data_IF_549642206440
#
_entry.id   IF_549642206440
#
_cell.length_a   1.000
_cell.length_b   1.000
_cell.length_c   1.000
_cell.angle_alpha   90.00
_cell.angle_beta   90.00
_cell.angle_gamma   90.00
#
_symmetry.space_group_name_H-M   'P 1'
#
loop_
_entity.id
_entity.type
_entity.pdbx_description
1 polymer ?
#
# COMPACT_ATOMS: atom_id res chain seq x y z
N UNK A 1 -70.36 -19.37 -31.63
CA UNK A 1 -70.61 -21.49 -31.41
C UNK A 1 -69.61 -20.60 -30.27
N UNK A 2 -70.40 -21.25 -29.54
CA UNK A 2 -70.77 -22.35 -28.22
C UNK A 2 -70.07 -22.68 -27.84
N UNK A 3 -70.07 -23.67 -26.36
CA UNK A 3 -71.28 -22.98 -25.45
C UNK A 3 -70.64 -23.42 -23.99
N UNK A 4 -70.59 -22.54 -22.75
CA UNK A 4 -71.61 -23.23 -21.66
C UNK A 4 -71.46 -24.47 -20.84
N UNK A 5 -71.17 -24.71 -19.59
CA UNK A 5 -71.63 -23.75 -18.16
C UNK A 5 -71.11 -24.35 -17.14
N UNK A 6 -71.26 -23.72 -15.84
CA UNK A 6 -71.77 -24.15 -14.77
C UNK A 6 -70.46 -25.07 -14.10
N UNK A 7 -70.58 -25.17 -12.20
CA UNK A 7 -70.96 -24.07 -11.99
C UNK A 7 -70.42 -24.09 -9.99
N UNK A 8 -70.85 -23.28 -9.55
CA UNK A 8 -70.76 -23.07 -7.33
C UNK A 8 -71.51 -23.76 -6.89
N UNK A 9 -71.10 -23.93 -5.62
CA UNK A 9 -71.79 -23.99 -4.80
C UNK A 9 -72.11 -25.20 -3.42
N UNK A 10 -71.41 -25.14 -2.20
CA UNK A 10 -72.25 -24.65 -0.83
C UNK A 10 -71.15 -25.20 0.16
N UNK A 11 -71.16 -24.81 1.29
CA UNK A 11 -71.33 -24.87 2.62
C UNK A 11 -70.30 -26.13 2.85
N UNK A 12 -69.76 -26.39 4.09
CA UNK A 12 -70.19 -26.36 5.44
C UNK A 12 -68.56 -26.84 6.21
N UNK A 13 -69.70 -26.11 7.33
CA UNK A 13 -68.74 -26.90 9.35
C UNK A 13 -68.99 -28.11 9.20
N UNK A 14 -67.33 -28.23 9.64
CA UNK A 14 -67.20 -28.63 11.16
C UNK A 14 -66.03 -29.36 11.57
N UNK A 15 -65.67 -29.27 12.82
CA UNK A 15 -64.30 -30.27 13.73
C UNK A 15 -64.54 -31.46 13.89
N UNK A 16 -63.65 -32.07 13.71
CA UNK A 16 -63.10 -33.13 14.59
C UNK A 16 -61.82 -33.48 14.44
N UNK A 17 -60.93 -33.31 15.74
CA UNK A 17 -60.21 -33.40 16.95
C UNK A 17 -59.16 -34.84 16.31
N UNK A 18 -58.10 -34.80 16.51
CA UNK A 18 -57.01 -36.00 15.81
C UNK A 18 -56.07 -35.84 17.28
N UNK A 19 -55.01 -36.57 17.68
CA UNK A 19 -55.21 -36.44 19.24
C UNK A 19 -53.74 -35.25 19.56
N UNK A 20 -53.85 -35.16 21.00
CA UNK A 20 -53.27 -34.31 21.78
C UNK A 20 -51.68 -34.69 21.50
N UNK A 21 -50.81 -33.83 21.47
CA UNK A 21 -49.11 -33.79 21.65
C UNK A 21 -48.85 -33.70 23.11
N UNK A 22 -47.79 -33.80 23.84
CA UNK A 22 -47.77 -33.60 25.32
C UNK A 22 -47.80 -32.36 25.04
N UNK A 23 -48.58 -31.45 26.39
CA UNK A 23 -48.12 -29.59 26.50
C UNK A 23 -46.33 -30.04 27.52
N UNK A 24 -45.72 -29.03 26.71
CA UNK A 24 -44.44 -28.52 27.24
C UNK A 24 -44.59 -27.56 27.95
N UNK A 25 -44.68 -28.05 29.68
CA UNK A 25 -44.79 -26.96 30.61
C UNK A 25 -43.87 -25.66 30.50
N UNK A 26 -44.00 -24.41 30.71
CA UNK A 26 -43.18 -23.46 30.28
C UNK A 26 -42.24 -23.09 31.39
N UNK A 27 -40.60 -23.06 30.96
CA UNK A 27 -39.54 -23.53 32.04
C UNK A 27 -39.89 -22.15 33.29
N UNK A 28 -39.89 -22.64 34.12
CA UNK A 28 -39.87 -22.01 35.71
C UNK A 28 -38.55 -20.52 35.97
N UNK A 29 -39.05 -19.15 35.98
CA UNK A 29 -38.12 -18.45 35.70
C UNK A 29 -37.13 -18.52 36.74
N UNK A 30 -35.86 -18.72 36.34
CA UNK A 30 -34.35 -18.72 36.99
C UNK A 30 -35.07 -17.95 38.62
N UNK A 31 -33.93 -18.73 39.66
CA UNK A 31 -34.19 -18.11 41.29
C UNK A 31 -33.01 -16.69 40.85
N UNK A 32 -33.19 -15.87 41.81
CA UNK A 32 -32.42 -14.70 41.72
C UNK A 32 -30.89 -14.88 42.41
N UNK A 33 -30.05 -13.73 41.71
CA UNK A 33 -28.31 -14.57 41.55
C UNK A 33 -27.97 -14.32 42.89
N UNK A 34 -27.02 -15.38 43.11
CA UNK A 34 -26.15 -15.11 44.82
C UNK A 34 -25.89 -14.06 45.12
N UNK A 35 -26.11 -13.17 46.38
CA UNK A 35 -25.04 -11.90 46.44
C UNK A 35 -23.88 -12.04 45.94
N UNK A 36 -22.87 -11.26 45.53
CA UNK A 36 -21.96 -11.22 45.00
C UNK A 36 -20.59 -11.37 46.45
N UNK A 37 -19.90 -12.50 46.27
CA UNK A 37 -18.63 -12.55 47.33
C UNK A 37 -18.17 -11.35 48.09
N UNK A 38 -17.64 -10.63 49.41
CA UNK A 38 -17.37 -9.90 49.82
C UNK A 38 -16.23 -9.42 48.93
N UNK A 39 -16.21 -8.17 48.50
CA UNK A 39 -15.30 -7.56 47.58
C UNK A 39 -13.51 -7.94 48.41
N UNK A 40 -12.37 -8.18 47.37
CA UNK A 40 -11.34 -8.64 47.79
C UNK A 40 -10.73 -7.23 48.83
N UNK A 41 -10.59 -7.05 50.02
CA UNK A 41 -9.80 -6.36 50.70
C UNK A 41 -8.32 -5.45 49.67
N UNK A 42 -8.33 -4.05 49.98
CA UNK A 42 -7.57 -3.68 49.12
C UNK A 42 -6.13 -3.86 49.11
N UNK A 43 -5.98 -4.76 47.96
CA UNK A 43 -4.13 -5.06 47.70
C UNK A 43 -3.52 -3.97 47.82
N UNK A 44 -2.54 -4.13 49.06
CA UNK A 44 -1.36 -3.53 49.44
C UNK A 44 -0.73 -2.71 47.95
N UNK A 45 -0.79 -1.10 47.92
CA UNK A 45 -0.41 -0.53 46.63
C UNK A 45 0.94 -1.43 45.71
N UNK A 46 0.07 -1.46 44.78
CA UNK A 46 1.42 -2.26 43.59
C UNK A 46 2.90 -1.33 43.87
N UNK A 47 3.63 -2.15 44.48
CA UNK A 47 4.98 -1.41 44.21
C UNK A 47 5.04 -0.79 42.48
N UNK A 48 6.22 0.91 42.86
CA UNK A 48 6.13 1.61 41.58
C UNK A 48 6.60 0.27 40.48
N UNK A 49 5.81 0.52 39.21
CA UNK A 49 6.19 -0.40 38.05
C UNK A 49 7.46 0.09 38.07
N UNK A 50 8.88 -0.91 38.10
CA UNK A 50 10.54 -0.35 37.46
C UNK A 50 10.25 0.46 36.70
N UNK A 51 10.69 1.40 35.96
CA UNK A 51 10.35 1.74 35.08
C UNK A 51 11.13 1.37 33.67
N UNK A 52 10.37 0.75 32.72
CA UNK A 52 11.01 -0.27 31.87
C UNK A 52 12.52 0.15 31.39
N UNK A 53 13.50 -0.64 31.93
CA UNK A 53 14.85 0.20 31.92
C UNK A 53 15.31 0.76 30.20
N UNK A 54 15.52 1.80 29.49
CA UNK A 54 15.98 1.90 28.73
C UNK A 54 16.81 0.84 27.96
N UNK A 55 16.01 0.06 26.67
CA UNK A 55 16.84 -1.39 25.76
C UNK A 55 18.16 -0.43 25.90
N UNK A 56 19.43 -0.94 26.34
CA UNK A 56 20.55 -0.90 26.10
C UNK A 56 21.10 -0.48 24.65
N UNK A 57 21.21 0.78 24.41
CA UNK A 57 21.87 1.29 22.67
C UNK A 57 22.39 0.31 22.41
N UNK A 58 22.47 -0.39 21.22
CA UNK A 58 23.07 -1.19 20.81
C UNK A 58 24.71 -1.07 20.97
N UNK A 59 25.59 -1.69 20.86
CA UNK A 59 26.89 -1.43 20.79
C UNK A 59 27.14 -1.47 19.53
N UNK A 60 28.17 -0.75 19.22
CA UNK A 60 28.58 -0.21 17.85
C UNK A 60 28.62 -1.90 16.99
N UNK A 61 29.81 -2.97 17.93
CA UNK A 61 30.32 -3.78 17.18
C UNK A 61 28.49 -5.10 16.92
N UNK A 62 27.60 -5.02 18.44
CA UNK A 62 26.33 -5.78 18.20
C UNK A 62 25.66 -5.26 17.34
N UNK A 63 25.25 -4.12 16.93
CA UNK A 63 24.72 -3.56 15.58
C UNK A 63 25.82 -4.13 14.29
N UNK A 64 26.87 -3.72 14.22
CA UNK A 64 27.86 -4.70 12.85
C UNK A 64 27.62 -6.23 12.88
N UNK A 65 27.21 -7.24 13.92
CA UNK A 65 27.01 -8.74 13.73
C UNK A 65 25.52 -8.70 13.32
N UNK A 66 24.85 -7.66 13.61
CA UNK A 66 23.30 -8.09 13.43
C UNK A 66 22.89 -7.76 12.12
N UNK A 67 23.51 -6.65 11.43
CA UNK A 67 23.71 -6.27 9.94
C UNK A 67 24.27 -7.57 8.83
N UNK A 68 25.05 -7.82 9.50
CA UNK A 68 26.40 -8.34 9.02
C UNK A 68 25.39 -10.13 8.29
N UNK A 69 24.74 -10.47 9.61
CA UNK A 69 24.21 -12.08 9.53
C UNK A 69 22.78 -11.68 8.74
N UNK A 70 22.27 -10.31 8.71
CA UNK A 70 21.19 -9.79 7.70
C UNK A 70 21.63 -9.72 6.16
N UNK A 71 22.41 -9.12 6.23
CA UNK A 71 22.80 -8.70 4.94
C UNK A 71 23.92 -9.85 4.66
N UNK A 72 24.56 -10.91 4.75
CA UNK A 72 25.12 -11.85 4.18
C UNK A 72 26.75 -11.08 3.94
N UNK A 73 27.57 -12.31 3.19
CA UNK A 73 28.82 -11.80 2.42
C UNK A 73 29.08 -10.90 1.54
N UNK A 74 29.49 -9.08 2.21
CA UNK A 74 29.29 -8.49 1.54
C UNK A 74 30.88 -8.40 0.37
N UNK A 75 30.57 -8.21 -0.69
CA UNK A 75 32.20 -8.33 -1.51
C UNK A 75 32.97 -6.88 -0.76
N UNK A 76 34.32 -7.74 -0.67
CA UNK A 76 35.78 -6.94 -0.59
C UNK A 76 35.71 -6.11 0.61
N UNK A 77 35.55 -5.94 1.92
CA UNK A 77 35.73 -5.30 3.26
C UNK A 77 35.57 -3.94 3.07
N UNK A 78 33.94 -4.16 2.94
CA UNK A 78 33.41 -2.74 2.84
C UNK A 78 33.95 -1.57 4.63
N UNK A 79 34.48 -1.06 3.80
CA UNK A 79 34.75 -0.02 4.77
C UNK A 79 33.29 0.99 4.89
N UNK A 80 32.59 1.65 6.11
CA UNK A 80 32.10 2.22 6.02
C UNK A 80 32.80 3.73 6.18
N UNK A 81 32.14 4.65 5.22
CA UNK A 81 32.52 6.13 5.88
C UNK A 81 32.59 6.76 6.69
N UNK A 82 33.47 7.62 7.25
CA UNK A 82 33.25 7.95 8.59
C UNK A 82 32.08 8.80 8.98
N UNK A 83 31.15 9.44 8.15
CA UNK A 83 29.81 9.99 8.27
C UNK A 83 28.55 8.86 9.09
N UNK A 84 29.14 7.64 8.91
CA UNK A 84 28.16 6.74 9.06
C UNK A 84 29.15 5.35 9.90
N UNK A 85 27.56 4.99 10.75
CA UNK A 85 27.93 3.86 11.78
C UNK A 85 27.24 2.64 11.80
N UNK A 86 27.51 1.70 12.36
CA UNK A 86 26.62 0.39 12.42
C UNK A 86 25.21 0.91 12.72
N UNK A 87 25.59 1.50 14.05
CA UNK A 87 24.27 2.15 15.31
C UNK A 87 23.29 2.88 13.79
N UNK A 88 23.47 4.12 13.29
CA UNK A 88 22.66 4.40 12.57
C UNK A 88 22.39 3.29 11.63
N UNK A 89 23.21 2.89 10.41
CA UNK A 89 22.54 2.14 9.54
C UNK A 89 21.54 1.25 10.41
N UNK A 90 21.46 0.42 11.48
CA UNK A 90 20.93 -0.65 12.22
C UNK A 90 19.35 0.40 12.28
N UNK A 91 19.52 1.52 12.75
CA UNK A 91 18.68 2.50 12.94
C UNK A 91 17.54 2.74 11.78
N UNK A 92 18.32 3.05 10.63
CA UNK A 92 17.48 3.76 9.80
C UNK A 92 17.51 2.58 8.40
N UNK A 93 17.65 1.45 8.63
CA UNK A 93 17.42 0.37 7.82
C UNK A 93 17.51 0.55 6.60
N UNK A 94 18.52 1.39 5.75
CA UNK A 94 18.97 2.00 4.12
C UNK A 94 18.22 0.71 3.19
N UNK A 95 18.87 -0.21 3.28
CA UNK A 95 18.21 -1.71 2.74
C UNK A 95 16.87 -1.90 3.25
N UNK A 96 16.08 -2.87 2.48
CA UNK A 96 14.81 -3.67 2.24
C UNK A 96 13.51 -2.69 2.70
N UNK A 97 14.11 -1.23 2.51
CA UNK A 97 12.55 -0.65 2.84
C UNK A 97 11.90 0.77 1.54
N UNK A 98 10.75 1.09 1.54
CA UNK A 98 10.74 1.81 0.62
C UNK A 98 10.61 3.22 0.83
N UNK A 99 11.91 4.01 -0.06
CA UNK A 99 12.37 5.12 -0.53
C UNK A 99 11.80 6.21 -0.36
N UNK A 100 10.36 5.56 -1.52
CA UNK A 100 9.68 6.73 -1.71
C UNK A 100 8.70 7.53 -0.23
N UNK A 101 8.39 8.97 -0.15
CA UNK A 101 7.64 9.09 1.05
C UNK A 101 6.16 9.30 0.20
N UNK A 102 5.34 8.63 1.26
CA UNK A 102 3.85 8.53 1.24
C UNK A 102 3.50 7.42 -0.40
N UNK A 103 4.03 6.36 -0.30
CA UNK A 103 3.80 5.65 -1.72
C UNK A 103 2.46 5.24 -1.89
N UNK A 104 1.58 5.49 -0.82
CA UNK A 104 0.18 5.30 -1.25
C UNK A 104 -0.44 6.80 -0.68
N UNK A 105 -0.38 7.63 -1.15
CA UNK A 105 -1.32 8.52 -0.51
C UNK A 105 -2.61 9.00 -0.56
N UNK A 106 -3.58 8.45 -1.27
CA UNK A 106 -5.13 8.56 -0.98
C UNK A 106 -5.81 6.89 -0.39
N UNK A 107 -4.53 6.12 0.29
CA UNK A 107 -5.15 5.06 1.42
C UNK A 107 -5.36 4.36 0.83
N UNK A 108 -5.96 3.94 -0.38
CA UNK A 108 -6.05 3.15 -0.80
C UNK A 108 -5.08 1.39 -1.38
N UNK A 109 -5.68 0.45 -0.62
CA UNK A 109 -4.80 -0.76 -1.30
C UNK A 109 -4.98 -1.43 -1.83
N UNK A 110 -4.17 -2.49 -2.57
CA UNK A 110 -4.24 -3.44 -3.68
C UNK A 110 -4.92 -4.20 -3.30
N UNK A 111 -5.04 -4.62 -2.70
CA UNK A 111 -5.80 -5.91 -2.14
C UNK A 111 -7.25 -6.18 -2.84
N UNK A 112 -7.76 -5.11 -2.82
CA UNK A 112 -9.52 -4.59 -3.00
C UNK A 112 -9.06 -3.83 -4.24
N UNK A 113 -10.61 -4.31 -5.43
CA UNK A 113 -10.95 -3.23 -6.11
C UNK A 113 -10.82 -2.05 -6.37
N UNK A 114 -10.35 -0.78 -7.25
CA UNK A 114 -10.08 0.08 -7.00
C UNK A 114 -11.93 0.72 -6.75
N UNK A 115 -11.75 1.23 -5.96
CA UNK A 115 -12.96 2.09 -5.44
C UNK A 115 -13.48 2.66 -6.31
N UNK A 116 -15.18 2.20 -6.53
CA UNK A 116 -16.14 2.58 -7.70
C UNK A 116 -16.36 4.30 -7.47
N UNK A 117 -15.47 5.33 -8.32
CA UNK A 117 -15.06 6.41 -7.75
C UNK A 117 -15.68 7.31 -9.35
N UNK A 118 -16.66 8.15 -9.43
CA UNK A 118 -17.03 8.85 -10.04
C UNK A 118 -16.62 10.05 -10.46
N UNK A 119 -16.62 11.23 -11.84
CA UNK A 119 -15.57 12.34 -11.48
C UNK A 119 -15.83 13.13 -9.71
N UNK A 120 -14.74 13.50 -9.59
CA UNK A 120 -14.77 14.49 -8.63
C UNK A 120 -14.58 15.76 -9.30
N UNK A 121 -15.01 17.02 -8.65
CA UNK A 121 -14.65 18.46 -7.90
C UNK A 121 -13.43 18.86 -7.13
N UNK A 122 -12.90 17.64 -6.26
CA UNK A 122 -12.16 18.01 -4.94
C UNK A 122 -10.63 18.13 -5.58
N UNK A 123 -9.95 19.17 -5.36
CA UNK A 123 -8.47 19.22 -5.76
C UNK A 123 -7.73 17.80 -5.48
N UNK A 124 -6.53 17.74 -5.96
CA UNK A 124 -5.74 16.50 -5.78
C UNK A 124 -5.09 16.63 -4.40
N UNK A 125 -4.79 17.75 -3.64
CA UNK A 125 -4.36 17.17 -2.64
C UNK A 125 -5.01 17.21 -1.36
N UNK A 126 -6.45 17.30 -1.57
CA UNK A 126 -7.62 16.69 -0.68
C UNK A 126 -8.23 15.70 -0.45
N UNK A 127 -7.37 14.85 -1.72
CA UNK A 127 -7.92 13.64 -1.65
C UNK A 127 -6.82 12.45 -1.16
N UNK A 128 -6.19 12.60 -0.08
CA UNK A 128 -4.68 11.84 0.08
C UNK A 128 -3.17 13.08 0.67
N UNK A 129 -2.29 12.22 1.56
CA UNK A 129 -1.42 13.14 2.01
C UNK A 129 -0.32 12.57 0.61
N UNK A 130 -0.17 13.71 -0.08
CA UNK A 130 0.35 13.89 -0.65
C UNK A 130 2.43 14.51 -1.05
N UNK A 131 2.87 14.46 0.86
CA UNK A 131 3.94 15.08 1.44
C UNK A 131 4.95 14.58 0.58
N UNK A 132 5.78 15.16 0.08
CA UNK A 132 7.10 14.78 -0.42
C UNK A 132 6.89 14.74 -2.64
N UNK A 133 6.07 14.18 -2.66
CA UNK A 133 5.78 14.58 -4.09
C UNK A 133 5.62 15.68 -5.00
N UNK A 134 6.10 15.98 -5.61
CA UNK A 134 6.13 16.78 -7.19
C UNK A 134 4.88 16.66 -7.97
N UNK A 135 3.68 17.54 -8.19
CA UNK A 135 2.87 16.78 -9.02
C UNK A 135 2.55 18.43 -9.71
N UNK A 136 1.86 18.10 -11.01
CA UNK A 136 1.71 18.89 -11.76
C UNK A 136 0.84 18.21 -13.21
N UNK A 137 -0.14 19.06 -13.47
CA UNK A 137 -1.24 18.59 -14.28
C UNK A 137 -0.23 18.90 -15.88
N UNK A 138 -0.54 18.06 -16.73
CA UNK A 138 -0.16 18.46 -18.57
C UNK A 138 -1.54 18.58 -18.94
N UNK A 139 -2.12 19.70 -19.75
CA UNK A 139 -3.08 19.45 -20.41
C UNK A 139 -3.39 18.62 -22.02
N UNK A 140 -4.01 18.03 -21.85
CA UNK A 140 -4.04 17.07 -23.57
C UNK A 140 -5.07 17.41 -24.42
N UNK A 141 -5.32 17.40 -25.53
CA UNK A 141 -6.47 16.92 -26.52
C UNK A 141 -7.71 16.28 -25.84
N UNK A 142 -9.05 16.68 -26.06
CA UNK A 142 -10.29 16.37 -25.76
C UNK A 142 -9.98 15.94 -24.98
N UNK A 143 -10.47 16.89 -24.00
CA UNK A 143 -10.88 16.61 -22.04
C UNK A 143 -9.64 16.04 -21.86
N UNK A 144 -8.59 15.52 -22.22
CA UNK A 144 -7.82 14.91 -21.21
C UNK A 144 -6.40 15.25 -20.77
N UNK A 145 -6.08 15.12 -19.78
CA UNK A 145 -4.98 15.62 -19.30
C UNK A 145 -4.16 14.41 -18.10
N UNK A 146 -2.69 14.39 -18.46
CA UNK A 146 -2.03 13.68 -17.46
C UNK A 146 -1.88 14.75 -15.75
N UNK A 147 -1.79 13.80 -15.05
CA UNK A 147 -1.42 14.11 -13.63
C UNK A 147 -0.23 13.30 -13.92
N UNK A 148 0.62 14.13 -13.12
CA UNK A 148 2.34 13.79 -13.27
C UNK A 148 2.79 13.96 -11.48
N UNK A 149 2.82 12.74 -11.43
CA UNK A 149 3.96 12.90 -10.06
C UNK A 149 5.06 12.18 -9.82
N UNK A 150 6.27 13.02 -9.02
CA UNK A 150 7.47 12.61 -9.38
C UNK A 150 8.33 12.78 -7.83
N UNK A 151 9.00 12.41 -7.52
CA UNK A 151 10.06 12.08 -6.44
C UNK A 151 11.29 12.20 -6.65
N UNK A 152 12.68 12.73 -6.07
CA UNK A 152 13.48 11.88 -6.27
C UNK A 152 14.48 11.77 -5.44
N UNK A 153 14.71 10.33 -4.94
CA UNK A 153 15.84 9.86 -3.82
C UNK A 153 16.93 10.26 -3.80
N UNK A 154 17.32 10.84 -2.70
CA UNK A 154 18.83 10.97 -2.56
C UNK A 154 19.46 9.30 -1.42
N UNK A 155 20.62 8.88 -2.52
CA UNK A 155 20.17 7.71 -1.95
C UNK A 155 21.25 7.83 -0.50
N UNK A 156 22.46 8.34 -0.53
CA UNK A 156 23.38 8.90 0.34
C UNK A 156 22.32 9.51 1.55
N UNK A 157 21.33 10.34 1.28
CA UNK A 157 20.68 10.79 2.06
C UNK A 157 19.90 9.47 3.43
N UNK A 158 19.47 8.97 2.03
CA UNK A 158 18.40 7.73 2.88
C UNK A 158 19.45 6.53 3.89
N UNK A 159 21.17 6.91 3.28
CA UNK A 159 22.03 5.88 4.33
C UNK A 159 22.49 4.66 3.80
N UNK A 160 22.55 4.88 2.46
CA UNK A 160 23.54 4.00 1.46
C UNK A 160 25.09 5.00 1.71
N UNK A 161 25.93 4.19 0.73
CA UNK A 161 27.03 5.01 0.62
C UNK A 161 27.26 4.18 -0.72
N UNK A 162 29.06 5.46 -1.02
CA UNK A 162 29.44 5.35 -2.58
C UNK A 162 30.06 3.68 -2.86
N UNK A 163 30.81 3.42 -1.96
CA UNK A 163 31.13 1.65 -2.18
C UNK A 163 30.23 0.40 -2.22
N UNK A 164 29.13 0.56 -1.70
CA UNK A 164 27.85 -0.40 -1.33
C UNK A 164 27.62 -0.03 -2.68
N UNK A 165 26.82 1.49 -3.68
CA UNK A 165 26.54 1.51 -4.92
C UNK A 165 27.53 1.52 -5.83
N UNK A 166 28.96 1.85 -5.61
CA UNK A 166 29.59 1.71 -7.00
C UNK A 166 30.23 0.14 -7.17
N UNK A 167 30.68 -0.44 -6.13
CA UNK A 167 31.39 -1.72 -6.52
C UNK A 167 30.04 -2.91 -6.01
N UNK A 168 29.17 -3.21 -4.94
CA UNK A 168 28.08 -3.97 -4.73
C UNK A 168 27.24 -3.98 -5.79
N UNK A 169 26.91 -2.45 -6.12
CA UNK A 169 25.66 -2.14 -6.74
C UNK A 169 24.44 -3.11 -6.52
N UNK A 170 23.58 -3.31 -5.45
CA UNK A 170 22.52 -3.58 -4.91
C UNK A 170 21.25 -3.11 -5.78
N UNK A 171 20.80 -4.25 -5.90
CA UNK A 171 19.56 -4.49 -6.76
C UNK A 171 18.19 -3.02 -7.00
N UNK A 172 18.12 -2.38 -7.34
CA UNK A 172 17.09 -1.30 -7.35
C UNK A 172 15.58 -1.69 -7.52
N UNK A 173 15.18 -1.96 -7.08
CA UNK A 173 14.04 -2.55 -7.23
C UNK A 173 12.61 -1.46 -7.27
N UNK A 174 12.05 -1.44 -8.46
CA UNK A 174 10.79 -0.15 -8.47
C UNK A 174 9.80 -0.86 -8.70
N UNK A 175 8.36 -0.92 -8.16
CA UNK A 175 6.96 -1.13 -8.23
C UNK A 175 6.24 -0.02 -7.90
N UNK A 176 5.23 -0.47 -9.14
CA UNK A 176 3.79 0.82 -8.98
C UNK A 176 2.41 0.23 -9.04
N UNK A 177 1.27 0.47 -9.20
CA UNK A 177 0.19 0.00 -9.24
C UNK A 177 -0.27 0.88 -10.20
N UNK A 178 -1.47 0.68 -11.13
CA UNK A 178 -2.22 1.73 -11.58
C UNK A 178 -3.03 0.90 -11.74
N UNK A 179 -4.49 2.30 -11.68
CA UNK A 179 -5.89 1.27 -12.11
C UNK A 179 -6.27 1.51 -13.45
N UNK A 180 -6.90 0.15 -13.94
CA UNK A 180 -7.40 0.09 -15.40
C UNK A 180 -8.60 0.97 -15.81
N UNK A 181 -8.69 2.33 -15.89
CA UNK A 181 -9.57 3.86 -15.34
C UNK A 181 -10.01 3.33 -16.84
N UNK A 182 -9.76 2.67 -17.85
CA UNK A 182 -10.37 2.60 -19.29
C UNK A 182 -10.48 4.41 -19.70
N UNK A 183 -9.82 5.22 -19.60
CA UNK A 183 -10.09 6.06 -19.95
C UNK A 183 -9.47 6.89 -21.78
N UNK A 184 -8.48 5.73 -21.53
CA UNK A 184 -7.68 5.85 -23.16
C UNK A 184 -7.16 4.22 -23.01
N UNK A 185 -6.37 3.99 -24.18
CA UNK A 185 -5.70 2.91 -24.36
C UNK A 185 -4.38 2.83 -23.78
N UNK A 186 -4.01 3.60 -23.08
CA UNK A 186 -2.80 4.13 -22.88
C UNK A 186 -3.35 4.91 -21.49
N UNK A 187 -3.36 5.06 -20.15
CA UNK A 187 -3.90 5.38 -18.79
C UNK A 187 -2.28 5.88 -18.21
N UNK A 188 -1.28 4.81 -18.25
CA UNK A 188 -0.29 5.43 -17.45
C UNK A 188 1.10 5.25 -18.23
N UNK A 189 2.01 5.68 -17.41
CA UNK A 189 3.28 6.03 -17.99
C UNK A 189 4.26 5.99 -16.79
N UNK A 190 5.04 4.87 -16.72
CA UNK A 190 6.36 5.26 -15.84
C UNK A 190 7.56 5.13 -16.61
N UNK A 191 8.29 6.42 -15.71
CA UNK A 191 10.12 6.83 -16.26
C UNK A 191 10.46 6.87 -15.01
N UNK A 192 11.40 6.17 -14.67
CA UNK A 192 12.72 6.18 -14.00
C UNK A 192 13.98 6.26 -14.07
N UNK A 193 14.43 6.96 -13.68
CA UNK A 193 15.90 6.98 -14.04
C UNK A 193 17.10 6.65 -12.86
N UNK A 194 17.96 6.46 -12.83
CA UNK A 194 19.26 6.82 -11.98
C UNK A 194 20.32 7.60 -12.38
N UNK A 195 20.73 8.61 -11.46
CA UNK A 195 20.93 9.87 -11.89
C UNK A 195 22.54 9.98 -10.96
N UNK A 196 23.63 10.36 -11.37
CA UNK A 196 25.15 10.76 -10.72
C UNK A 196 24.56 11.47 -9.99
N UNK A 197 25.64 12.16 -9.37
CA UNK A 197 25.83 12.94 -8.22
C UNK A 197 25.41 14.39 -8.75
N UNK A 198 25.56 14.52 -9.98
CA UNK A 198 25.16 16.02 -10.54
C UNK A 198 23.32 16.40 -10.66
N UNK A 199 23.25 15.20 -10.25
CA UNK A 199 21.36 14.85 -11.02
C UNK A 199 20.90 15.47 -12.12
N UNK A 200 21.95 15.20 -13.07
CA UNK A 200 21.13 15.20 -14.46
C UNK A 200 21.93 14.26 -15.70
N UNK A 201 23.30 13.45 -15.17
CA UNK A 201 24.30 12.67 -15.90
C UNK A 201 22.91 11.52 -15.78
N UNK A 202 22.53 10.80 -16.63
CA UNK A 202 21.57 9.43 -16.62
C UNK A 202 22.66 8.68 -16.63
N UNK A 203 22.73 7.48 -15.70
CA UNK A 203 23.37 6.12 -15.48
C UNK A 203 22.87 4.93 -16.16
N UNK A 204 21.13 4.45 -15.40
CA UNK A 204 20.23 3.92 -16.13
C UNK A 204 19.01 4.30 -16.27
N UNK A 205 17.88 3.82 -17.06
CA UNK A 205 16.88 4.51 -16.95
C UNK A 205 16.19 3.46 -17.50
N UNK A 206 14.97 3.42 -17.02
CA UNK A 206 13.21 2.64 -17.43
C UNK A 206 12.05 3.04 -17.76
N UNK A 207 11.32 3.37 -19.05
CA UNK A 207 10.57 3.42 -19.30
C UNK A 207 9.22 2.98 -19.74
N UNK A 208 8.45 2.85 -19.43
CA UNK A 208 6.95 1.93 -19.61
C UNK A 208 5.66 2.98 -19.92
N UNK A 209 5.15 2.30 -21.08
CA UNK A 209 3.45 2.76 -21.25
C UNK A 209 2.44 1.75 -21.48
N UNK A 210 2.37 0.54 -20.13
CA UNK A 210 1.48 -0.27 -20.44
C UNK A 210 0.06 0.11 -21.71
N UNK A 211 -0.19 -0.39 -22.26
CA UNK A 211 -1.45 -0.32 -23.10
C UNK A 211 -2.48 -0.91 -21.96
N UNK A 212 -3.83 -0.70 -21.69
CA UNK A 212 -4.77 -1.91 -21.11
C UNK A 212 -5.29 -2.12 -22.18
N UNK A 213 -5.60 -3.41 -22.64
CA UNK A 213 -6.04 -4.37 -22.96
C UNK A 213 -7.70 -3.75 -23.35
N UNK A 214 -8.21 -3.54 -22.19
CA UNK A 214 -9.92 -3.58 -21.57
C UNK A 214 -10.59 -5.06 -21.59
N UNK A 215 -9.71 -5.90 -21.63
CA UNK A 215 -10.31 -7.20 -21.13
C UNK A 215 -10.06 -7.51 -20.23
N UNK A 216 -11.48 -7.54 -19.03
CA UNK A 216 -11.30 -7.43 -17.48
C UNK A 216 -12.25 -6.88 -16.98
N UNK A 217 -12.48 -7.36 -15.66
CA UNK A 217 -13.62 -6.16 -14.83
C UNK A 217 -12.87 -4.65 -14.66
N UNK A 218 -13.72 -3.63 -15.12
CA UNK A 218 -13.13 -2.44 -14.79
C UNK A 218 -13.02 -2.15 -13.20
N UNK A 219 -11.64 -1.06 -13.28
CA UNK A 219 -10.99 -0.79 -12.01
C UNK A 219 -9.69 -1.69 -11.15
N UNK A 220 -9.56 -2.51 -12.19
CA UNK A 220 -8.40 -3.54 -11.77
C UNK A 220 -7.22 -3.16 -11.67
N UNK A 221 -6.11 -3.60 -10.09
CA UNK A 221 -4.68 -2.81 -10.45
C UNK A 221 -4.20 -3.66 -11.27
N UNK A 222 -3.14 -2.80 -12.25
CA UNK A 222 -2.02 -3.43 -12.79
C UNK A 222 -0.65 -3.21 -12.06
N UNK A 223 -0.20 -4.32 -12.08
CA UNK A 223 0.92 -3.92 -11.76
C UNK A 223 2.48 -3.23 -13.05
N UNK A 224 2.99 -2.82 -12.20
CA UNK A 224 4.72 -2.30 -12.82
C UNK A 224 5.66 -2.52 -12.31
N UNK A 225 6.57 -3.52 -12.51
CA UNK A 225 7.61 -3.13 -11.73
C UNK A 225 9.31 -3.72 -12.85
N UNK A 226 9.89 -3.25 -12.07
CA UNK A 226 10.90 -2.90 -13.15
C UNK A 226 12.38 -3.60 -11.77
N UNK A 227 13.60 -4.18 -11.94
CA UNK A 227 14.78 -4.00 -11.34
C UNK A 227 16.08 -3.98 -12.05
N UNK A 228 16.65 -2.65 -11.75
CA UNK A 228 18.29 -1.99 -11.94
C UNK A 228 19.01 -3.13 -11.32
N UNK A 229 19.54 -3.98 -12.35
CA UNK A 229 20.91 -4.52 -12.00
C UNK A 229 22.16 -4.21 -13.03
N UNK A 230 23.34 -4.63 -12.14
CA UNK A 230 24.86 -3.78 -13.03
C UNK A 230 24.24 -3.10 -13.47
N UNK A 231 24.35 -1.84 -13.33
CA UNK A 231 23.98 -0.18 -13.08
C UNK A 231 25.03 0.55 -13.78
N UNK A 232 26.15 -0.07 -13.32
CA UNK A 232 26.99 0.64 -13.19
C UNK A 232 27.74 1.64 -12.25
N UNK A 233 28.77 2.10 -11.85
CA UNK A 233 29.63 3.14 -10.56
C UNK A 233 28.88 4.46 -10.91
N UNK A 234 28.75 5.43 -9.88
CA UNK A 234 28.13 6.66 -10.21
C UNK A 234 27.13 7.16 -9.59
N UNK A 235 25.67 5.87 -9.76
CA UNK A 235 24.29 6.49 -8.67
C UNK A 235 24.47 6.64 -7.78
N UNK A 236 23.85 7.96 -7.55
CA UNK A 236 23.45 8.69 -6.62
C UNK A 236 22.00 8.95 -6.11
N UNK A 237 21.34 9.22 -7.47
CA UNK A 237 19.60 9.30 -7.41
C UNK A 237 18.87 8.62 -7.68
N UNK A 238 17.67 7.98 -7.37
CA UNK A 238 16.76 7.69 -7.91
C UNK A 238 15.45 8.69 -8.05
N UNK A 239 15.51 9.35 -9.83
CA UNK A 239 13.92 10.33 -10.00
C UNK A 239 13.10 9.04 -10.43
N UNK A 240 11.65 9.03 -9.40
CA UNK A 240 10.88 8.08 -9.69
C UNK A 240 9.69 9.24 -10.88
N UNK A 241 8.93 8.84 -11.60
CA UNK A 241 7.94 9.59 -11.95
C UNK A 241 7.11 8.87 -12.74
N UNK A 242 5.66 8.90 -12.19
CA UNK A 242 4.86 8.48 -13.13
C UNK A 242 3.41 9.26 -13.67
N UNK A 243 2.92 8.98 -14.51
CA UNK A 243 1.98 9.67 -15.46
C UNK A 243 0.36 9.23 -15.31
N UNK A 244 -0.69 9.58 -15.06
CA UNK A 244 -2.07 8.99 -14.93
C UNK A 244 -2.72 10.13 -15.60
N UNK A 245 -4.01 9.09 -16.58
CA UNK A 245 -4.38 10.45 -17.54
C UNK A 245 -6.08 10.22 -16.94
N UNK A 246 -6.44 11.54 -17.23
CA UNK A 246 -7.57 12.02 -16.42
C UNK A 246 -8.37 12.12 -17.92
N UNK A 247 -9.78 12.12 -17.16
CA UNK A 247 -10.78 13.46 -18.07
C UNK A 247 -11.65 14.06 -17.73
N UNK A 248 -12.06 15.36 -18.18
CA UNK A 248 -12.81 16.09 -17.73
C UNK A 248 -14.20 15.59 -18.34
N UNK A 249 -15.28 15.76 -17.42
CA UNK A 249 -16.93 15.38 -17.86
C UNK A 249 -17.45 16.14 -17.05
N UNK A 250 -19.35 16.21 -17.44
CA UNK A 250 -19.66 16.94 -16.52
C UNK A 250 -19.62 16.24 -15.27
N UNK A 251 -19.92 16.94 -14.46
CA UNK A 251 -19.56 16.27 -12.72
C UNK A 251 -17.91 16.48 -12.11
N UNK A 252 -17.08 16.80 -13.01
CA UNK A 252 -15.88 16.93 -12.85
C UNK A 252 -14.75 15.98 -13.43
N UNK A 253 -13.24 15.71 -12.97
CA UNK A 253 -12.72 15.07 -13.10
C UNK A 253 -12.80 13.71 -13.01
N UNK A 254 -12.86 12.39 -14.12
CA UNK A 254 -12.29 11.35 -13.79
C UNK A 254 -11.10 10.89 -13.78
N UNK A 255 -10.34 10.33 -12.95
CA UNK A 255 -8.70 10.08 -12.72
C UNK A 255 -8.70 8.88 -12.72
N UNK A 256 -7.27 8.58 -13.72
CA UNK A 256 -6.67 7.02 -13.28
C UNK A 256 -6.44 7.17 -11.52
N UNK A 257 -6.04 6.30 -10.80
CA UNK A 257 -5.51 6.01 -10.23
C UNK A 257 -3.63 5.28 -9.74
N UNK A 258 -3.40 5.63 -8.64
CA UNK A 258 -2.20 4.62 -8.86
C UNK A 258 -1.77 4.74 -7.49
N UNK A 259 -0.65 3.99 -7.27
CA UNK A 259 -0.95 3.65 -5.37
C UNK A 259 0.26 2.35 -5.03
N UNK A 260 0.54 1.88 -3.54
CA UNK A 260 1.42 1.42 -3.41
C UNK A 260 3.13 0.98 -4.00
N UNK A 261 2.92 2.46 -4.66
CA UNK A 261 4.48 3.09 -5.59
C UNK A 261 5.67 2.75 -4.53
N UNK A 262 6.98 2.14 -5.28
CA UNK A 262 7.95 2.07 -4.54
C UNK A 262 9.33 2.01 -4.91
N UNK A 263 10.46 2.62 -4.46
CA UNK A 263 11.61 2.22 -4.55
C UNK A 263 12.39 1.76 -3.72
N UNK A 264 12.94 1.04 -3.86
CA UNK A 264 13.78 0.01 -2.42
C UNK A 264 14.93 -0.81 -3.15
N UNK A 265 15.85 -0.47 -2.14
CA UNK A 265 17.54 -1.22 -2.64
C UNK A 265 17.81 -2.36 -2.14
N UNK A 266 17.90 -3.68 -2.78
CA UNK A 266 18.03 -4.96 -1.64
C UNK A 266 19.79 -5.32 -2.08
N UNK A 267 20.63 -6.44 -1.66
CA UNK A 267 21.59 -6.94 -1.61
C UNK A 267 21.39 -8.09 -2.49
N UNK A 268 21.92 -8.24 -3.53
CA UNK A 268 21.90 -9.66 -4.44
C UNK A 268 21.61 -10.88 -3.24
N UNK A 269 21.33 -11.78 -4.09
CA UNK A 269 21.09 -13.02 -3.20
C UNK A 269 22.44 -13.92 -4.23
#
# INVERSE_FOLDING_TARGET
>A
MAEVRDGRALGGAMEADGPASPQELPPSPPPPPSPPPPLPLPTSPAAPETPERPQPEPSEACARQLLLEEWGPLGGGLELPPSLTWKVLLLRRPLYRNLLRSPNPEGINIYEPAPPTGPTRQPLETLGNFRGWHIKTETLHKDLSWTVKQQCVDLLAEGLWEELLDDEQPDITVMDWFEDSRLDACVYELHVWLLAADRRTVVAQHHVAPRTSGRGRPGCWVQVSHVFRHYGSGVRFVHFLHKTKNRTVPGGLRRTRVTDSSVSVQLRE
#
